data_IF_103272520910
#
_entry.id   IF_103272520910
#
_cell.length_a   1.000
_cell.length_b   1.000
_cell.length_c   1.000
_cell.angle_alpha   90.00
_cell.angle_beta   90.00
_cell.angle_gamma   90.00
#
_symmetry.space_group_name_H-M   'P 1'
#
loop_
_entity.id
_entity.type
_entity.pdbx_description
1 polymer ?
#
# COMPACT_ATOMS: atom_id res chain seq x y z
N UNK A 1 -47.12 -1.08 -13.18
CA UNK A 1 -45.97 -1.40 -12.34
C UNK A 1 -44.75 -0.72 -12.56
N UNK A 2 -44.10 0.24 -12.47
CA UNK A 2 -43.16 0.88 -13.00
C UNK A 2 -41.79 0.66 -12.20
N UNK A 3 -40.84 -0.39 -12.29
CA UNK A 3 -39.49 -0.80 -11.93
C UNK A 3 -38.53 0.24 -11.93
N UNK A 4 -39.11 1.34 -10.51
CA UNK A 4 -37.71 2.67 -10.47
C UNK A 4 -36.22 1.79 -10.44
N UNK A 5 -35.54 2.08 -11.46
CA UNK A 5 -34.02 1.78 -11.75
C UNK A 5 -33.36 3.03 -10.71
N UNK A 6 -33.38 2.57 -10.00
CA UNK A 6 -32.41 3.14 -8.37
C UNK A 6 -31.01 3.55 -8.74
N UNK A 7 -31.14 4.15 -10.30
CA UNK A 7 -29.33 4.15 -10.90
C UNK A 7 -29.00 5.81 -9.76
N UNK A 8 -28.27 5.48 -8.79
CA UNK A 8 -27.78 6.90 -8.25
C UNK A 8 -26.77 7.86 -9.63
N UNK A 9 -27.87 9.34 -9.47
CA UNK A 9 -27.94 10.50 -10.07
C UNK A 9 -26.02 10.88 -10.15
N UNK A 10 -25.52 10.71 -12.02
CA UNK A 10 -24.03 10.88 -12.29
C UNK A 10 -23.63 11.83 -11.51
N UNK A 11 -24.32 13.14 -10.53
CA UNK A 11 -23.68 13.82 -10.15
C UNK A 11 -23.09 13.50 -8.43
N UNK A 12 -23.67 12.17 -8.14
CA UNK A 12 -23.68 11.77 -6.98
C UNK A 12 -22.20 10.79 -6.93
N UNK A 13 -22.35 10.05 -8.27
CA UNK A 13 -20.79 9.44 -8.09
C UNK A 13 -19.68 9.98 -8.64
N UNK A 14 -19.84 11.05 -9.20
CA UNK A 14 -18.45 12.15 -9.35
C UNK A 14 -18.20 12.81 -7.77
N UNK A 15 -19.05 13.36 -7.20
CA UNK A 15 -18.46 13.59 -5.87
C UNK A 15 -17.81 12.18 -4.78
N UNK A 16 -18.04 11.34 -4.98
CA UNK A 16 -18.35 10.24 -4.23
C UNK A 16 -16.56 9.82 -5.33
N UNK A 17 -16.72 10.09 -6.00
CA UNK A 17 -14.77 9.92 -6.63
C UNK A 17 -14.30 10.76 -6.31
N UNK A 18 -14.49 11.76 -6.52
CA UNK A 18 -13.81 13.55 -5.79
C UNK A 18 -13.43 13.09 -4.49
N UNK A 19 -14.18 12.57 -3.38
CA UNK A 19 -13.66 12.24 -2.14
C UNK A 19 -13.09 11.28 -1.75
N UNK A 20 -13.02 10.16 -2.27
CA UNK A 20 -12.25 8.88 -3.15
C UNK A 20 -11.14 9.12 -3.45
N UNK A 21 -10.71 9.99 -4.62
CA UNK A 21 -9.41 10.45 -4.82
C UNK A 21 -8.88 10.97 -4.03
N UNK A 22 -9.41 12.45 -3.13
CA UNK A 22 -8.91 13.02 -1.87
C UNK A 22 -8.13 11.68 -0.92
N UNK A 23 -9.14 10.84 -0.08
CA UNK A 23 -9.23 9.76 0.99
C UNK A 23 -7.91 9.10 0.04
N UNK A 24 -7.73 8.41 -1.12
CA UNK A 24 -6.72 7.75 -1.24
C UNK A 24 -5.34 8.44 -1.44
N UNK A 25 -5.30 9.91 -2.04
CA UNK A 25 -4.31 10.57 -1.66
C UNK A 25 -3.38 11.16 -0.74
N UNK A 26 -4.41 11.30 0.43
CA UNK A 26 -3.85 11.16 1.53
C UNK A 26 -3.42 10.07 2.37
N UNK A 27 -4.25 8.95 2.06
CA UNK A 27 -3.54 7.46 2.48
C UNK A 27 -2.10 7.22 1.64
N UNK A 28 -1.98 7.32 0.42
CA UNK A 28 -0.60 7.41 -0.17
C UNK A 28 0.25 8.22 0.27
N UNK A 29 -0.18 9.68 1.02
CA UNK A 29 1.00 10.20 1.23
C UNK A 29 1.78 10.26 2.76
N UNK A 30 0.61 9.43 3.60
CA UNK A 30 0.74 8.81 5.02
C UNK A 30 1.68 7.63 4.88
N UNK A 31 0.98 6.53 3.86
CA UNK A 31 1.73 4.99 3.44
C UNK A 31 3.21 5.28 2.91
N UNK A 32 3.21 6.63 2.18
CA UNK A 32 4.35 7.04 1.34
C UNK A 32 5.49 7.21 2.89
N UNK A 33 5.00 8.87 3.34
CA UNK A 33 5.85 8.49 4.45
C UNK A 33 6.52 7.84 5.40
N UNK A 34 5.34 7.07 5.92
CA UNK A 34 6.06 5.56 6.94
C UNK A 34 6.81 4.91 6.54
N UNK A 35 6.72 4.13 4.93
CA UNK A 35 7.09 3.35 4.37
C UNK A 35 8.60 4.08 4.13
N UNK A 36 9.08 5.64 4.01
CA UNK A 36 10.20 5.74 3.69
C UNK A 36 11.22 6.49 5.04
N UNK A 37 10.08 6.05 6.29
CA UNK A 37 10.59 6.39 7.34
C UNK A 37 10.84 4.98 8.02
N UNK A 38 10.11 3.62 8.01
CA UNK A 38 10.48 2.32 8.29
C UNK A 38 11.53 2.27 7.53
N UNK A 39 11.36 2.17 6.28
CA UNK A 39 12.69 1.30 5.37
C UNK A 39 14.00 2.45 5.45
N UNK A 40 13.89 3.71 5.69
CA UNK A 40 15.09 4.28 6.09
C UNK A 40 15.99 4.09 7.06
N UNK A 41 14.94 3.77 8.10
CA UNK A 41 15.35 3.59 9.69
C UNK A 41 15.96 2.08 8.94
N UNK A 42 15.45 1.18 8.74
CA UNK A 42 15.86 -0.16 8.88
C UNK A 42 17.19 -0.21 7.38
N UNK A 43 17.69 0.63 6.58
CA UNK A 43 18.52 0.08 5.54
C UNK A 43 19.52 0.99 6.85
N UNK A 44 19.55 2.10 7.49
CA UNK A 44 20.44 2.50 8.01
C UNK A 44 20.72 1.34 9.44
N UNK A 45 20.07 0.49 10.51
CA UNK A 45 20.25 -0.59 11.52
C UNK A 45 20.91 -1.32 10.67
N UNK A 46 20.29 -1.99 9.42
CA UNK A 46 20.77 -3.36 8.89
C UNK A 46 22.11 -3.09 8.22
N UNK A 47 22.38 -2.19 7.85
CA UNK A 47 23.73 -1.40 6.79
C UNK A 47 24.86 -1.38 7.88
N UNK A 48 24.39 -0.92 9.27
CA UNK A 48 25.35 -0.67 10.15
C UNK A 48 25.75 -1.87 11.36
N UNK A 49 24.57 -3.16 11.15
CA UNK A 49 24.76 -3.93 11.96
C UNK A 49 25.52 -5.00 11.24
N UNK A 50 25.61 -4.89 10.28
CA UNK A 50 26.34 -6.45 9.25
C UNK A 50 25.63 -7.99 9.98
N UNK A 51 24.36 -7.91 10.49
CA UNK A 51 24.00 -9.16 11.35
C UNK A 51 23.11 -10.55 10.32
N UNK A 52 22.74 -10.02 9.12
CA UNK A 52 21.96 -10.92 8.49
C UNK A 52 22.88 -11.97 7.58
N UNK A 53 22.51 -13.37 8.53
CA UNK A 53 22.88 -14.56 7.42
C UNK A 53 22.26 -14.50 6.11
N UNK A 54 22.65 -15.18 5.39
CA UNK A 54 22.32 -15.30 4.05
C UNK A 54 21.03 -15.61 3.48
N UNK A 55 19.73 -15.93 4.68
CA UNK A 55 18.48 -16.56 4.30
C UNK A 55 17.89 -15.59 5.06
N UNK A 56 17.82 -15.40 6.21
CA UNK A 56 17.27 -13.91 6.83
C UNK A 56 17.44 -12.50 6.15
N UNK A 57 18.56 -12.59 5.32
CA UNK A 57 18.60 -11.38 4.55
C UNK A 57 17.91 -11.15 3.37
N UNK A 58 17.71 -12.64 2.72
CA UNK A 58 16.41 -12.39 1.73
C UNK A 58 15.25 -12.28 2.16
N UNK A 59 14.55 -12.67 3.48
CA UNK A 59 13.60 -12.10 4.02
C UNK A 59 13.33 -10.86 3.94
N UNK A 60 14.54 -10.20 4.87
CA UNK A 60 14.50 -8.73 4.73
C UNK A 60 13.92 -7.87 3.55
N UNK A 61 15.28 -8.28 2.64
CA UNK A 61 14.89 -8.16 1.04
C UNK A 61 13.55 -8.29 0.32
N UNK A 62 13.03 -9.28 0.70
CA UNK A 62 11.73 -9.55 0.34
C UNK A 62 10.61 -8.53 0.88
N UNK A 63 10.81 -7.92 1.79
CA UNK A 63 9.98 -7.31 2.82
C UNK A 63 9.58 -5.88 2.07
N UNK A 64 11.17 -5.32 2.22
CA UNK A 64 11.39 -4.31 1.73
C UNK A 64 11.26 -4.13 0.03
N UNK A 65 11.26 -5.28 -1.25
CA UNK A 65 10.63 -5.19 -2.22
C UNK A 65 8.90 -4.79 -2.56
N UNK A 66 8.29 -5.59 -1.36
CA UNK A 66 7.03 -5.63 -0.79
C UNK A 66 6.83 -4.11 -0.68
N UNK A 67 7.32 -3.19 -0.16
CA UNK A 67 7.70 -2.02 0.50
C UNK A 67 7.43 -0.96 -0.86
N UNK A 68 8.28 -1.58 -1.92
CA UNK A 68 8.00 -0.77 -3.17
C UNK A 68 6.68 -0.50 -3.77
N UNK A 69 6.29 -2.16 -3.88
CA UNK A 69 5.41 -2.70 -4.54
C UNK A 69 4.14 -2.61 -4.56
N UNK A 70 4.06 -1.74 -2.99
CA UNK A 70 3.02 -1.13 -1.69
C UNK A 70 2.77 0.02 -2.46
N UNK A 71 3.80 0.46 -2.36
CA UNK A 71 3.93 2.64 -2.87
C UNK A 71 3.80 2.16 -4.18
N UNK A 72 4.12 1.65 -5.17
CA UNK A 72 3.66 1.49 -6.77
C UNK A 72 2.01 1.33 -6.42
N UNK A 73 1.20 0.54 -5.90
CA UNK A 73 -0.24 0.14 -5.75
C UNK A 73 -1.07 1.32 -5.14
N UNK A 74 -0.37 1.74 -4.27
CA UNK A 74 -1.15 3.78 -3.90
C UNK A 74 -0.85 4.91 -5.19
N UNK A 75 -0.15 4.41 -5.38
CA UNK A 75 0.31 5.78 -6.62
C UNK A 75 -0.42 5.55 -7.85
N UNK A 76 -0.43 3.88 -7.97
CA UNK A 76 -1.53 3.43 -9.58
C UNK A 76 -3.19 3.39 -8.78
N UNK A 77 -3.30 3.82 -7.51
CA UNK A 77 -4.88 4.44 -7.19
C UNK A 77 -5.25 5.74 -6.84
N UNK A 78 -4.01 6.39 -6.72
CA UNK A 78 -3.83 8.10 -6.99
C UNK A 78 -4.03 8.27 -8.40
N UNK A 79 -3.91 7.85 -9.39
CA UNK A 79 -4.01 8.04 -10.50
C UNK A 79 -5.48 7.87 -11.09
N UNK A 80 -5.87 9.38 -12.14
CA UNK A 80 -7.43 9.54 -12.80
C UNK A 80 -7.87 8.36 -13.49
N UNK A 81 -8.78 7.43 -13.24
CA UNK A 81 -9.56 6.59 -13.76
C UNK A 81 -10.04 7.02 -14.94
N UNK A 82 -10.32 6.34 -15.94
CA UNK A 82 -10.86 6.76 -17.50
C UNK A 82 -12.63 7.31 -16.93
N UNK A 83 -13.07 7.38 -18.46
CA UNK A 83 -14.66 7.74 -18.55
C UNK A 83 -15.69 7.30 -17.72
N UNK A 84 -15.39 5.66 -17.06
CA UNK A 84 -16.42 5.19 -16.45
C UNK A 84 -16.03 5.14 -14.96
N UNK A 85 -16.92 6.50 -14.14
CA UNK A 85 -17.11 6.34 -12.63
C UNK A 85 -16.84 5.30 -11.28
N UNK A 86 -17.98 4.49 -12.18
CA UNK A 86 -17.97 3.36 -11.05
C UNK A 86 -17.09 2.32 -11.17
N UNK A 87 -16.23 1.94 -12.51
CA UNK A 87 -15.27 0.88 -12.36
C UNK A 87 -13.71 1.62 -11.84
N UNK A 88 -13.84 2.97 -12.21
CA UNK A 88 -12.51 4.09 -11.62
C UNK A 88 -12.65 3.40 -9.96
N UNK A 89 -13.99 3.83 -9.48
CA UNK A 89 -14.36 3.66 -7.82
C UNK A 89 -13.80 1.88 -7.23
N UNK A 90 -14.43 0.88 -7.90
CA UNK A 90 -14.09 -0.13 -7.77
C UNK A 90 -12.42 -0.38 -7.71
N UNK A 91 -12.12 0.03 -8.92
CA UNK A 91 -10.21 -0.25 -9.25
C UNK A 91 -9.29 0.57 -7.92
N UNK A 92 -10.39 1.61 -7.30
CA UNK A 92 -9.26 2.33 -6.38
C UNK A 92 -9.41 1.85 -5.21
N UNK A 93 -10.77 1.28 -5.24
CA UNK A 93 -11.34 0.34 -3.61
C UNK A 93 -10.54 -0.73 -3.60
N UNK A 94 -10.45 -1.48 -4.67
CA UNK A 94 -9.47 -2.94 -4.75
C UNK A 94 -7.94 -2.41 -4.76
N UNK A 95 -7.28 -1.63 -5.11
CA UNK A 95 -6.12 -0.95 -4.83
C UNK A 95 -5.48 -0.38 -4.05
N UNK A 96 -6.75 0.41 -3.21
CA UNK A 96 -6.63 0.37 -1.43
C UNK A 96 -6.34 -0.73 -1.01
N UNK A 97 -7.27 -1.63 -0.61
CA UNK A 97 -7.18 -2.65 -0.29
C UNK A 97 -5.69 -4.10 -0.07
N UNK A 98 -5.28 -3.43 -1.16
CA UNK A 98 -4.32 -4.55 -2.02
C UNK A 98 -2.78 -3.72 -1.55
N UNK A 99 -3.13 -2.43 -1.32
CA UNK A 99 -2.02 -1.55 -0.90
C UNK A 99 -2.07 -1.82 0.68
N UNK A 100 -2.94 -1.56 1.56
CA UNK A 100 -3.19 -1.89 2.85
C UNK A 100 -2.41 -3.18 3.35
N UNK A 101 -2.84 -4.51 2.45
CA UNK A 101 -2.43 -5.60 3.20
C UNK A 101 -0.53 -5.38 2.48
N UNK A 102 -0.32 -4.57 1.84
CA UNK A 102 1.30 -5.14 1.84
C UNK A 102 1.96 -4.11 3.03
N UNK A 103 1.24 -2.97 2.93
CA UNK A 103 1.06 -1.86 4.17
C UNK A 103 1.99 -2.92 5.50
N UNK A 104 1.30 -3.68 5.88
CA UNK A 104 1.06 -4.90 7.43
C UNK A 104 2.33 -5.41 6.80
N UNK A 105 2.43 -6.35 5.40
CA UNK A 105 2.91 -7.61 5.25
C UNK A 105 4.74 -7.35 5.52
N UNK A 106 4.93 -5.82 4.90
CA UNK A 106 5.72 -4.98 4.25
C UNK A 106 6.92 -5.07 5.85
N UNK A 107 6.21 -4.33 6.67
CA UNK A 107 7.18 -4.28 8.08
C UNK A 107 7.38 -5.21 8.70
N UNK A 108 6.51 -6.73 8.68
CA UNK A 108 6.10 -7.89 9.47
C UNK A 108 7.36 -8.35 8.65
N UNK A 109 7.41 -8.67 7.73
CA UNK A 109 8.87 -9.45 7.16
C UNK A 109 10.14 -8.80 7.29
N UNK A 110 10.29 -7.43 7.36
CA UNK A 110 11.68 -7.12 7.96
C UNK A 110 11.55 -6.84 9.34
N UNK A 111 10.38 -6.64 10.18
CA UNK A 111 10.69 -7.58 12.11
C UNK A 111 10.84 -8.68 12.01
N UNK A 112 10.20 -9.73 11.39
CA UNK A 112 10.75 -10.94 11.33
C UNK A 112 12.21 -11.50 10.66
N UNK A 113 12.82 -10.91 10.07
CA UNK A 113 14.37 -11.33 9.61
C UNK A 113 14.79 -10.63 10.90
N UNK A 114 14.79 -9.51 11.07
CA UNK A 114 15.34 -8.96 12.29
C UNK A 114 15.75 -10.03 13.76
N UNK A 115 14.29 -10.50 14.23
CA UNK A 115 14.39 -11.39 15.37
C UNK A 115 14.35 -12.37 14.88
N UNK A 116 14.36 -13.25 13.81
CA UNK A 116 14.61 -14.54 12.92
C UNK A 116 16.45 -14.29 13.59
N UNK A 117 17.32 -13.29 12.89
CA UNK A 117 18.23 -13.49 12.97
C UNK A 117 19.35 -12.81 14.50
N UNK A 118 18.54 -12.03 15.05
CA UNK A 118 19.30 -11.69 16.51
C UNK A 118 18.61 -13.46 17.42
N UNK A 119 17.72 -13.71 16.90
CA UNK A 119 17.53 -15.21 18.04
C UNK A 119 18.62 -16.14 17.25
N UNK A 120 18.88 -16.34 16.10
CA UNK A 120 19.64 -17.22 15.33
C UNK A 120 18.50 -18.17 15.05
N UNK A 121 17.84 -18.11 14.74
CA UNK A 121 16.67 -19.04 14.51
C UNK A 121 17.06 -19.86 12.94
#
# INVERSE_FOLDING_TARGET
MGSTSSDPAPASAERRRAELERHAATLFAAAALTTAVICGATIVSGWFAGVLVDSWERLFWAGFVLGIVMVAVFAAAALPGGADARRACTRITWLLRVGLVLFVASPVCCILAMVGDYYRL
#
